data_IF_982272072013
#
_entry.id   IF_982272072013
#
_cell.length_a   1.000
_cell.length_b   1.000
_cell.length_c   1.000
_cell.angle_alpha   90.00
_cell.angle_beta   90.00
_cell.angle_gamma   90.00
#
_symmetry.space_group_name_H-M   'P 1'
#
loop_
_entity.id
_entity.type
_entity.pdbx_description
1 polymer ?
#
# COMPACT_ATOMS: atom_id res chain seq x y z
N UNK A 1 -7.11 -1.50 8.09
CA UNK A 1 -5.60 -1.72 8.46
C UNK A 1 -5.34 -0.50 8.11
N UNK A 2 -4.69 0.27 9.35
CA UNK A 2 -4.23 1.96 9.42
C UNK A 2 -2.77 1.45 8.99
N UNK A 3 -2.64 1.59 7.73
CA UNK A 3 -0.85 1.13 7.30
C UNK A 3 -0.49 2.80 7.45
N UNK A 4 0.03 3.39 8.19
CA UNK A 4 1.09 4.26 8.06
C UNK A 4 2.44 4.34 7.25
N UNK A 5 2.67 3.26 6.09
CA UNK A 5 3.31 2.91 5.18
C UNK A 5 2.21 2.64 3.95
N UNK A 6 1.86 3.62 3.21
CA UNK A 6 0.71 2.79 1.65
C UNK A 6 1.84 2.41 0.70
N UNK A 7 3.28 2.80 0.48
CA UNK A 7 4.32 2.14 -0.23
C UNK A 7 4.42 0.97 0.28
N UNK A 8 4.45 0.46 1.72
CA UNK A 8 4.49 -0.94 1.82
C UNK A 8 3.42 -1.78 1.92
N UNK A 9 2.13 -1.23 1.83
CA UNK A 9 0.88 -2.04 1.81
C UNK A 9 0.49 -3.65 1.35
N UNK A 10 1.12 -2.66 -0.21
CA UNK A 10 0.63 -3.58 -1.12
C UNK A 10 1.76 -4.73 -1.14
N UNK A 11 3.35 -4.67 -1.22
CA UNK A 11 4.00 -5.33 -0.77
C UNK A 11 3.73 -6.35 -0.03
N UNK A 12 3.47 -6.09 1.13
CA UNK A 12 3.16 -6.72 2.03
C UNK A 12 2.05 -8.04 1.85
N UNK A 13 1.04 -7.23 1.34
CA UNK A 13 0.05 -7.84 1.16
C UNK A 13 -0.13 -9.08 0.02
N UNK A 14 0.93 -8.47 -0.65
CA UNK A 14 1.32 -10.19 -1.56
C UNK A 14 2.32 -11.04 -1.44
N UNK A 15 3.42 -10.64 -0.17
CA UNK A 15 3.92 -11.50 0.07
C UNK A 15 3.19 -12.19 1.49
N UNK A 16 2.31 -11.84 2.10
CA UNK A 16 1.63 -12.94 3.43
C UNK A 16 0.87 -13.48 2.39
N UNK A 17 0.30 -13.62 0.88
CA UNK A 17 -0.25 -14.51 0.29
C UNK A 17 0.58 -15.93 -0.08
N UNK A 18 1.87 -15.71 -0.20
CA UNK A 18 3.20 -16.88 -0.62
C UNK A 18 3.56 -17.48 0.40
N UNK A 19 3.13 -17.38 2.03
CA UNK A 19 3.53 -17.37 3.16
C UNK A 19 3.87 -18.89 3.08
N UNK A 20 2.83 -20.02 2.86
CA UNK A 20 2.50 -21.45 2.32
C UNK A 20 3.91 -22.09 1.90
N UNK A 21 3.92 -21.35 1.03
CA UNK A 21 5.14 -21.90 -0.02
C UNK A 21 6.19 -20.54 -0.06
N UNK A 22 6.92 -19.63 0.10
CA UNK A 22 7.61 -19.17 -0.34
C UNK A 22 8.54 -19.27 -1.48
N UNK A 23 8.30 -18.24 -3.09
CA UNK A 23 9.48 -18.75 -3.99
C UNK A 23 11.13 -17.87 -3.16
N UNK A 24 11.94 -18.34 -4.91
CA UNK A 24 13.28 -17.70 -4.19
C UNK A 24 12.92 -15.75 -4.27
N UNK A 25 11.76 -15.82 -5.82
CA UNK A 25 12.01 -14.06 -5.74
C UNK A 25 11.34 -13.46 -4.73
N UNK A 26 9.77 -14.95 -3.76
CA UNK A 26 9.65 -13.67 -2.76
C UNK A 26 10.15 -13.63 -1.61
N UNK A 27 11.46 -14.34 -1.34
CA UNK A 27 12.09 -14.39 -0.23
C UNK A 27 13.10 -13.15 -0.52
N UNK A 28 13.31 -13.04 -1.79
CA UNK A 28 14.23 -11.96 -2.39
C UNK A 28 13.49 -10.44 -1.93
N UNK A 29 12.52 -10.35 -2.38
CA UNK A 29 11.50 -9.20 -2.05
C UNK A 29 11.15 -9.13 -0.98
N UNK A 30 11.13 -10.12 0.02
CA UNK A 30 10.80 -10.00 2.14
C UNK A 30 12.15 -9.51 2.31
N UNK A 31 13.54 -9.78 1.87
CA UNK A 31 14.36 -9.58 2.02
C UNK A 31 14.35 -7.70 2.14
N UNK A 32 13.88 -7.57 0.38
CA UNK A 32 14.23 -6.06 0.17
C UNK A 32 13.68 -5.23 0.91
N UNK A 33 12.09 -5.52 1.38
CA UNK A 33 11.15 -4.81 2.31
C UNK A 33 12.03 -4.88 3.73
N UNK A 34 12.34 -5.44 4.24
CA UNK A 34 13.12 -5.43 5.45
C UNK A 34 14.58 -4.34 5.36
N UNK A 35 15.06 -4.42 4.48
CA UNK A 35 16.18 -3.97 4.36
C UNK A 35 15.69 -2.09 3.43
N UNK A 36 14.44 -2.39 2.81
CA UNK A 36 14.01 -0.86 3.29
C UNK A 36 13.40 0.05 4.35
N UNK A 37 12.78 -0.85 5.00
CA UNK A 37 12.33 -0.60 6.75
C UNK A 37 13.47 0.18 7.49
N UNK A 38 14.37 -1.16 7.61
CA UNK A 38 15.68 -0.66 8.28
C UNK A 38 15.83 0.55 7.77
N UNK A 39 16.35 1.08 6.53
CA UNK A 39 17.32 2.31 5.69
C UNK A 39 15.73 3.30 6.16
N UNK A 40 14.86 3.13 6.15
CA UNK A 40 13.69 4.40 6.77
C UNK A 40 13.24 4.43 7.78
N UNK A 41 14.08 3.98 8.91
CA UNK A 41 13.31 4.07 10.13
C UNK A 41 13.11 5.31 10.48
N UNK A 42 13.82 6.45 10.14
CA UNK A 42 14.18 7.70 10.56
C UNK A 42 12.74 8.31 9.60
N UNK A 43 12.64 7.98 8.60
CA UNK A 43 11.31 8.57 7.17
C UNK A 43 10.23 8.48 7.93
N UNK A 44 9.39 9.53 8.00
CA UNK A 44 8.05 9.72 7.97
C UNK A 44 7.32 10.19 7.16
N UNK A 45 6.11 9.87 6.94
CA UNK A 45 5.06 11.03 6.15
C UNK A 45 4.70 11.79 6.59
N UNK A 46 4.83 13.03 6.46
CA UNK A 46 4.52 13.87 6.96
C UNK A 46 3.52 14.70 5.84
N UNK A 47 2.05 14.75 6.70
CA UNK A 47 0.96 15.27 5.73
C UNK A 47 0.83 16.84 6.29
N UNK A 48 1.29 17.87 5.75
CA UNK A 48 1.00 19.35 6.26
C UNK A 48 0.21 19.94 4.99
N UNK A 49 -0.62 20.92 5.73
CA UNK A 49 -1.55 21.23 5.01
C UNK A 49 -0.95 22.57 4.04
N UNK A 50 -1.31 22.05 2.68
CA UNK A 50 -0.94 23.52 1.96
C UNK A 50 -1.24 25.08 2.25
N UNK A 51 -0.62 25.89 2.39
CA UNK A 51 -1.26 27.29 2.50
C UNK A 51 -1.58 28.07 1.22
N UNK A 52 -1.89 26.95 0.08
CA UNK A 52 -2.68 27.11 -1.22
C UNK A 52 -3.92 27.36 -0.88
N UNK A 53 -5.27 27.48 -1.10
CA UNK A 53 -6.44 27.02 -1.77
C UNK A 53 -6.77 25.98 -2.66
N UNK A 54 -6.88 24.56 -1.87
CA UNK A 54 -6.44 23.20 -2.64
C UNK A 54 -8.09 23.40 -2.95
N UNK A 55 -8.41 23.39 -4.46
CA UNK A 55 -9.68 22.96 -5.07
C UNK A 55 -9.98 21.74 -5.65
N UNK A 56 -9.98 20.85 -4.28
CA UNK A 56 -10.16 19.48 -4.51
C UNK A 56 -11.56 19.10 -5.16
N UNK A 57 -11.35 18.87 -6.20
CA UNK A 57 -12.56 18.15 -6.87
C UNK A 57 -12.00 16.52 -7.11
N UNK A 58 -13.47 15.84 -6.78
CA UNK A 58 -13.58 14.34 -6.33
C UNK A 58 -14.75 14.26 -6.84
N UNK A 59 -14.59 12.97 -7.75
CA UNK A 59 -15.62 12.32 -8.63
C UNK A 59 -15.84 10.79 -7.46
N UNK A 60 -16.73 10.45 -7.53
CA UNK A 60 -17.11 9.19 -6.86
C UNK A 60 -18.17 8.19 -7.74
N UNK A 61 -17.24 7.37 -8.46
CA UNK A 61 -18.13 6.36 -9.26
C UNK A 61 -18.40 5.48 -8.52
N UNK A 62 -20.04 4.72 -7.86
CA UNK A 62 -20.46 4.09 -7.43
C UNK A 62 -21.10 3.00 -7.84
N UNK A 63 -20.36 2.15 -8.31
CA UNK A 63 -21.32 1.12 -9.12
C UNK A 63 -21.53 -0.15 -7.49
N UNK A 64 -22.94 0.26 -7.34
CA UNK A 64 -23.22 -0.69 -6.14
C UNK A 64 -24.62 -1.75 -7.02
N UNK A 65 -23.85 -3.16 -7.37
CA UNK A 65 -24.52 -4.54 -7.62
C UNK A 65 -24.95 -3.93 -9.41
N UNK A 66 -24.35 -3.73 -10.11
CA UNK A 66 -24.79 -4.53 -12.04
C UNK A 66 -23.93 -5.85 -12.24
N UNK A 67 -23.99 -6.87 -11.29
CA UNK A 67 -23.74 -7.98 -11.78
C UNK A 67 -24.93 -9.13 -11.64
N UNK A 68 -25.80 -8.78 -13.02
CA UNK A 68 -26.91 -9.70 -13.60
C UNK A 68 -26.74 -10.61 -14.64
N UNK A 69 -26.15 -11.85 -13.66
CA UNK A 69 -26.04 -13.10 -13.75
C UNK A 69 -25.82 -14.43 -13.11
N UNK A 70 -26.83 -15.21 -13.26
CA UNK A 70 -27.72 -16.24 -12.32
C UNK A 70 -26.17 -17.57 -12.83
#
# INVERSE_FOLDING_TARGET
MTCTRPDLSWIVSRLSQTLSNPRTGDLIAAKHVLRYLKGTVDYELCFKKSDADLQLTAYSDSDWASCLED
#
